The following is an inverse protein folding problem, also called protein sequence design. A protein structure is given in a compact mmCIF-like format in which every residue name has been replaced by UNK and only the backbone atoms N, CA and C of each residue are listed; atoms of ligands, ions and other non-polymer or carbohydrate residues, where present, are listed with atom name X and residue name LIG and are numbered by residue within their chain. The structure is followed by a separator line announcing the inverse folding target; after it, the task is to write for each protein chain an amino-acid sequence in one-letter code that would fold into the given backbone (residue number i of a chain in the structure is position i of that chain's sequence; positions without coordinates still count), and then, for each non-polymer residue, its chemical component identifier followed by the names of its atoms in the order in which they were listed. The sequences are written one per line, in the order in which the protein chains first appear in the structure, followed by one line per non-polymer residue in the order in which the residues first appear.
data_IF_572132870522
#
_entry.id   IF_572132870522
#
_cell.length_a   1.000
_cell.length_b   1.000
_cell.length_c   1.000
_cell.angle_alpha   90.00
_cell.angle_beta   90.00
_cell.angle_gamma   90.00
#
_symmetry.space_group_name_H-M   'P 1'
#
loop_
_entity.id
_entity.type
_entity.pdbx_description
1 polymer ?
#
# COMPACT_ATOMS: atom_id res chain seq x y z
N UNK A 1 -0.03 5.08 -6.64
CA UNK A 1 -1.20 4.29 -6.75
C UNK A 1 -2.07 4.62 -7.42
N UNK A 2 -3.29 5.86 -7.01
CA UNK A 2 -4.37 6.23 -7.30
C UNK A 2 -3.74 6.56 -9.00
N UNK A 3 -2.47 7.36 -9.60
CA UNK A 3 -2.41 7.90 -10.81
C UNK A 3 -2.23 6.11 -11.66
N UNK A 4 -1.78 5.16 -11.22
CA UNK A 4 -1.87 4.28 -12.07
C UNK A 4 -2.77 3.50 -11.80
N UNK A 5 -4.07 3.58 -11.09
CA UNK A 5 -5.18 2.99 -10.98
C UNK A 5 -6.22 3.68 -12.38
N UNK A 6 -6.01 4.81 -12.34
CA UNK A 6 -6.65 5.31 -13.26
C UNK A 6 -5.80 5.21 -14.85
N UNK A 7 -5.05 5.27 -14.81
CA UNK A 7 -4.22 4.91 -16.30
C UNK A 7 -4.27 3.61 -16.64
N UNK A 8 -4.54 2.36 -15.86
CA UNK A 8 -4.02 0.86 -16.22
C UNK A 8 -5.65 0.49 -16.02
N UNK A 9 -6.48 0.54 -15.27
CA UNK A 9 -7.54 -0.42 -14.45
C UNK A 9 -9.12 0.61 -14.82
N UNK A 10 -9.13 1.30 -15.46
CA UNK A 10 -9.91 2.59 -15.08
C UNK A 10 -10.61 3.57 -16.58
N UNK A 11 -11.38 3.10 -17.27
CA UNK A 11 -11.91 4.02 -18.84
C UNK A 11 -11.78 5.54 -18.56
N UNK A 12 -11.41 6.20 -19.14
CA UNK A 12 -11.83 7.44 -19.47
C UNK A 12 -13.67 8.17 -18.73
N UNK A 13 -14.46 7.78 -19.52
CA UNK A 13 -15.75 7.26 -18.91
C UNK A 13 -15.88 7.17 -17.31
N UNK A 14 -15.22 6.03 -17.01
CA UNK A 14 -15.62 5.72 -15.66
C UNK A 14 -14.94 6.67 -14.81
N UNK A 15 -14.09 7.37 -14.88
CA UNK A 15 -13.14 8.21 -13.87
C UNK A 15 -14.54 9.26 -13.78
N UNK A 16 -14.98 9.51 -14.55
CA UNK A 16 -16.17 11.00 -14.12
C UNK A 16 -17.12 10.33 -12.63
N UNK A 17 -17.36 9.39 -12.67
CA UNK A 17 -17.63 8.78 -11.15
C UNK A 17 -16.79 8.52 -10.40
N UNK A 18 -16.41 9.63 -9.79
CA UNK A 18 -15.59 9.81 -8.25
C UNK A 18 -15.61 8.30 -7.49
N UNK A 19 -17.15 8.35 -6.98
CA UNK A 19 -17.85 7.15 -6.12
C UNK A 19 -17.15 5.66 -6.52
N UNK A 20 -17.27 5.24 -7.77
CA UNK A 20 -16.82 3.96 -8.10
C UNK A 20 -15.64 3.84 -8.37
N UNK A 21 -14.84 4.92 -8.77
CA UNK A 21 -12.80 5.23 -8.70
C UNK A 21 -12.92 4.96 -7.41
N UNK A 22 -13.37 5.02 -6.34
CA UNK A 22 -12.63 5.49 -4.57
C UNK A 22 -12.87 4.05 -4.16
N UNK A 23 -13.84 3.55 -4.95
CA UNK A 23 -14.08 1.84 -4.53
C UNK A 23 -13.48 0.91 -5.13
N UNK A 24 -12.74 1.35 -6.66
CA UNK A 24 -12.13 0.46 -7.20
C UNK A 24 -10.77 0.17 -7.04
N UNK A 25 -10.61 1.75 -6.38
CA UNK A 25 -8.90 1.86 -5.91
C UNK A 25 -9.10 1.25 -4.44
N UNK A 26 -9.53 1.24 -3.44
CA UNK A 26 -9.61 0.50 -2.17
C UNK A 26 -9.48 -1.25 -2.33
N UNK A 27 -10.36 -1.66 -3.09
CA UNK A 27 -11.00 -3.05 -4.10
C UNK A 27 -9.56 -3.38 -4.61
N UNK A 28 -9.00 -2.71 -5.66
CA UNK A 28 -7.63 -3.48 -5.99
C UNK A 28 -6.64 -3.27 -5.45
N UNK A 29 -6.03 -2.11 -4.67
CA UNK A 29 -5.12 -2.30 -3.84
C UNK A 29 -5.26 -2.84 -2.61
N UNK A 30 -6.30 -3.09 -2.19
CA UNK A 30 -6.39 -3.92 -0.94
C UNK A 30 -6.81 -5.48 -1.55
N UNK A 31 -7.33 -5.79 -2.36
CA UNK A 31 -7.41 -7.35 -3.20
C UNK A 31 -6.79 -8.05 -3.62
N UNK A 32 -6.55 -7.17 -4.96
CA UNK A 32 -6.00 -7.75 -6.52
C UNK A 32 -4.57 -7.37 -6.78
N UNK A 33 -4.09 -6.46 -6.02
CA UNK A 33 -2.81 -6.07 -6.64
C UNK A 33 -1.91 -6.51 -5.78
N UNK A 34 -0.70 -7.01 -6.60
CA UNK A 34 -0.08 -8.20 -6.21
C UNK A 34 1.32 -7.04 -5.88
N UNK A 35 1.55 -7.53 -4.38
CA UNK A 35 2.57 -6.12 -3.81
C UNK A 35 4.19 -6.63 -4.21
N UNK A 36 4.36 -8.09 -4.95
CA UNK A 36 5.19 -8.27 -5.70
C UNK A 36 5.84 -7.32 -7.57
N UNK A 37 4.87 -6.70 -7.59
CA UNK A 37 5.23 -6.12 -8.78
C UNK A 37 4.84 -4.62 -8.34
N UNK A 38 6.15 -3.70 -9.50
CA UNK A 38 6.51 -2.64 -8.67
C UNK A 38 5.41 -1.43 -9.85
N UNK A 39 5.19 -0.46 -9.30
CA UNK A 39 4.53 0.59 -10.19
C UNK A 39 4.97 1.36 -10.82
N UNK A 40 4.83 1.97 -12.09
CA UNK A 40 5.41 2.94 -13.31
C UNK A 40 4.23 3.25 -13.44
N UNK A 41 3.96 4.62 -13.53
CA UNK A 41 3.15 5.92 -14.04
C UNK A 41 3.62 6.42 -15.02
N UNK A 42 5.05 6.26 -15.89
CA UNK A 42 5.43 6.62 -17.43
C UNK A 42 4.88 6.10 -17.76
N UNK A 43 4.48 6.81 -19.58
CA UNK A 43 4.10 6.50 -21.31
C UNK A 43 2.78 5.76 -20.70
N UNK A 44 2.16 6.26 -19.52
CA UNK A 44 0.83 5.54 -19.76
C UNK A 44 1.06 5.11 -18.22
N UNK A 45 1.63 4.46 -17.98
CA UNK A 45 1.48 3.46 -16.48
C UNK A 45 2.02 1.88 -17.05
N UNK A 46 2.51 0.70 -16.03
CA UNK A 46 2.78 -0.14 -15.90
C UNK A 46 2.73 -0.64 -14.84
N UNK A 47 2.57 -2.14 -14.67
CA UNK A 47 2.89 -2.77 -13.81
C UNK A 47 4.34 -3.38 -13.61
N UNK A 48 5.41 -3.40 -13.68
CA UNK A 48 6.74 -3.73 -13.29
C UNK A 48 6.98 -5.29 -12.63
N UNK A 49 6.88 -6.65 -13.63
CA UNK A 49 7.88 -7.64 -12.98
C UNK A 49 8.59 -7.54 -12.07
N UNK A 50 8.84 -8.29 -11.25
CA UNK A 50 10.22 -8.22 -10.33
C UNK A 50 11.25 -8.58 -11.01
N UNK A 51 11.44 -9.36 -12.52
CA UNK A 51 12.72 -8.98 -13.66
C UNK A 51 13.29 -8.05 -14.14
N UNK A 52 11.83 -7.36 -13.73
CA UNK A 52 12.47 -6.06 -14.90
C UNK A 52 13.04 -4.86 -14.04
N UNK A 53 12.14 -4.71 -12.58
CA UNK A 53 12.90 -4.54 -11.50
C UNK A 53 14.08 -3.56 -11.47
N UNK A 54 15.63 -5.10 -11.70
CA UNK A 54 16.73 -4.80 -12.00
C UNK A 54 17.42 -3.72 -13.28
N UNK A 55 16.41 -3.73 -14.12
CA UNK A 55 17.11 -3.08 -15.03
C UNK A 55 15.79 -1.23 -15.59
N UNK A 56 14.87 -1.75 -14.52
CA UNK A 56 14.42 -0.52 -14.70
C UNK A 56 14.91 0.54 -13.56
N UNK A 57 14.93 -0.38 -12.49
CA UNK A 57 15.14 0.62 -11.03
C UNK A 57 16.28 -0.12 -10.57
N UNK A 58 17.29 -0.15 -11.29
CA UNK A 58 18.87 -0.56 -10.65
C UNK A 58 19.87 -0.29 -9.11
N UNK A 59 18.74 0.82 -8.95
CA UNK A 59 19.07 1.65 -7.34
C UNK A 59 17.95 0.80 -6.20
N UNK A 60 17.21 -0.06 -6.92
CA UNK A 60 16.36 -0.77 -6.03
C UNK A 60 16.52 -1.44 -5.39
N UNK A 61 16.39 -1.70 -3.76
CA UNK A 61 17.07 -3.07 -3.20
C UNK A 61 15.58 -4.17 -3.05
N UNK A 62 16.02 -4.98 -4.11
CA UNK A 62 15.00 -6.63 -4.31
C UNK A 62 14.51 -6.65 -3.22
N UNK A 63 14.00 -6.00 -1.72
CA UNK A 63 14.02 -6.44 -0.59
C UNK A 63 12.36 -5.54 -0.25
N UNK A 64 12.05 -4.37 -0.84
CA UNK A 64 11.31 -3.44 -0.13
C UNK A 64 9.64 -4.28 -0.50
N UNK A 65 8.93 -4.12 0.35
CA UNK A 65 7.17 -4.45 0.56
C UNK A 65 6.47 -3.92 -0.85
N UNK A 66 6.90 -2.82 -1.06
CA UNK A 66 6.21 -1.84 -2.19
C UNK A 66 7.74 -1.34 -3.04
N UNK A 67 7.56 -1.30 -4.14
CA UNK A 67 8.05 -0.75 -5.33
C UNK A 67 6.80 0.42 -6.31
N UNK A 68 7.52 1.49 -6.28
CA UNK A 68 7.17 2.70 -7.07
C UNK A 68 8.64 3.56 -7.83
N UNK A 69 8.45 3.19 -9.32
CA UNK A 69 9.14 4.22 -10.11
C UNK A 69 9.05 5.94 -9.69
N UNK A 70 10.35 6.20 -9.15
CA UNK A 70 10.16 7.95 -9.71
C UNK A 70 9.84 8.22 -10.76
N UNK A 71 8.86 9.18 -11.42
CA UNK A 71 8.91 9.37 -12.82
C UNK A 71 9.83 10.68 -12.61
N UNK A 72 10.51 11.26 -12.05
CA UNK A 72 11.40 12.13 -12.39
C UNK A 72 12.64 12.05 -12.05
N UNK A 73 12.69 10.69 -11.42
CA UNK A 73 14.40 10.31 -10.96
C UNK A 73 14.46 8.64 -11.39
N UNK A 74 14.87 8.33 -12.82
CA UNK A 74 15.24 7.25 -13.19
C UNK A 74 16.00 6.19 -12.03
N UNK A 75 15.44 5.31 -11.99
CA UNK A 75 16.41 4.47 -11.29
C UNK A 75 15.96 4.46 -9.59
N UNK A 76 14.70 5.25 -8.79
CA UNK A 76 14.79 5.59 -8.09
C UNK A 76 13.60 4.85 -7.86
N UNK A 77 13.52 4.26 -6.45
CA UNK A 77 12.37 3.89 -5.85
C UNK A 77 11.88 4.62 -4.62
N UNK A 78 10.77 4.77 -5.09
CA UNK A 78 9.88 5.72 -3.61
C UNK A 78 9.20 5.02 -2.44
N UNK A 79 8.89 3.97 -2.90
CA UNK A 79 8.11 2.81 -2.31
C UNK A 79 8.91 2.14 -1.46
N UNK A 80 10.20 2.35 -1.58
CA UNK A 80 11.28 1.40 -0.81
C UNK A 80 10.92 1.29 0.89
N UNK A 81 10.81 2.53 1.66
CA UNK A 81 10.96 2.41 2.59
C UNK A 81 9.31 2.36 3.38
N UNK A 82 8.38 2.04 2.55
CA UNK A 82 7.00 1.77 2.86
C UNK A 82 6.77 -0.09 3.42
N UNK A 83 7.54 0.02 4.87
CA UNK A 83 7.98 -1.04 5.42
C UNK A 83 6.78 -2.27 6.07
N UNK A 84 5.26 -0.92 6.13
CA UNK A 84 4.03 -0.94 7.20
C UNK A 84 3.14 -1.42 5.48
N UNK A 85 3.67 -1.70 4.54
CA UNK A 85 2.16 -1.69 3.48
C UNK A 85 1.19 -2.84 3.83
N UNK A 86 1.66 -3.88 4.47
CA UNK A 86 0.74 -4.73 4.77
C UNK A 86 -0.52 -4.14 5.43
N UNK A 87 0.07 -3.26 6.57
CA UNK A 87 -0.76 -2.60 7.25
C UNK A 87 -1.67 -1.67 6.65
N UNK A 88 -1.28 -1.10 5.58
CA UNK A 88 -2.18 -0.35 4.66
C UNK A 88 -2.96 -1.15 3.38
N UNK A 89 -2.27 -1.95 3.40
CA UNK A 89 -3.17 -2.90 2.46
C UNK A 89 -4.83 -3.80 3.07
N UNK A 90 -4.23 -3.78 4.59
CA UNK A 90 -5.92 -4.10 5.55
C UNK A 90 -6.56 -2.70 5.79
N UNK A 91 -6.17 -1.68 5.91
CA UNK A 91 -7.12 -0.57 6.23
C UNK A 91 -7.83 -0.49 4.69
N UNK A 92 -6.85 -0.31 3.53
CA UNK A 92 -7.62 -0.61 1.62
C UNK A 92 -8.87 -1.92 1.87
N UNK A 93 -8.55 -2.85 2.50
CA UNK A 93 -9.43 -3.98 2.78
C UNK A 93 -10.87 -3.70 3.57
N UNK A 94 -10.39 -2.82 4.71
CA UNK A 94 -11.33 -2.52 5.44
C UNK A 94 -12.18 -1.49 4.78
N UNK A 95 -11.55 -0.48 4.12
CA UNK A 95 -12.36 0.51 3.41
C UNK A 95 -13.04 0.29 2.80
N UNK A 96 -12.86 -0.67 1.41
CA UNK A 96 -13.56 -1.84 0.91
C UNK A 96 -14.89 -1.86 1.53
N UNK A 97 -14.88 -2.34 2.58
CA UNK A 97 -15.85 -3.34 3.24
C UNK A 97 -16.81 -2.72 3.46
N UNK A 98 -16.47 -1.07 4.14
CA UNK A 98 -17.54 0.04 4.01
C UNK A 98 -18.12 0.63 3.80
N UNK A 99 -17.19 1.04 2.06
CA UNK A 99 -18.07 1.50 1.17
C UNK A 99 -18.55 0.53 0.15
N UNK A 100 -18.43 -0.90 -0.17
CA UNK A 100 -18.89 -1.32 -1.56
C UNK A 100 -20.65 -1.60 -0.82
N UNK A 101 -21.25 -1.67 0.24
CA UNK A 101 -22.43 -2.05 0.28
C UNK A 101 -23.12 -0.81 0.50
N UNK A 102 -22.46 0.38 0.42
CA UNK A 102 -22.61 1.94 0.36
C UNK A 102 -23.21 2.38 -1.04
N UNK A 103 -22.39 2.04 -2.15
CA UNK A 103 -22.97 2.01 -3.12
C UNK A 103 -23.94 1.25 -3.70
N UNK A 104 -24.40 0.30 -3.61
CA UNK A 104 -25.72 -0.76 -3.41
C UNK A 104 -26.88 -0.40 -2.96
N UNK A 105 -26.79 0.75 -2.17
CA UNK A 105 -27.69 0.98 -0.92
C UNK A 105 -28.79 1.68 -1.63
N UNK A 106 -30.11 1.04 -2.15
CA UNK A 106 -31.40 2.19 -2.25
C UNK A 106 -31.82 3.53 -1.67
N UNK A 107 -31.71 3.63 -0.29
CA UNK A 107 -31.75 4.41 0.58
C UNK A 107 -30.50 5.03 0.88
N UNK A 108 -30.69 6.47 1.41
CA UNK A 108 -29.05 7.09 2.25
C UNK A 108 -29.64 6.03 4.34
N UNK A 109 -28.56 5.69 4.34
CA UNK A 109 -28.87 5.12 5.54
C UNK A 109 -29.53 5.88 6.72
N UNK A 110 -30.57 5.34 7.49
CA UNK A 110 -31.23 6.47 8.54
C UNK A 110 -30.17 6.93 9.75
N UNK A 111 -28.83 6.28 9.72
CA UNK A 111 -27.98 6.66 10.71
C UNK A 111 -27.32 7.56 10.28
N UNK A 112 -27.37 8.60 11.30
CA UNK A 112 -27.02 10.46 11.61
C UNK A 112 -24.82 9.91 11.15
N UNK A 113 -24.42 9.13 11.02
CA UNK A 113 -23.05 8.74 10.56
C UNK A 113 -22.63 9.06 9.05
N UNK A 114 -21.78 9.74 8.68
CA UNK A 114 -21.11 10.35 7.51
C UNK A 114 -20.33 9.43 6.56
N UNK A 115 -20.35 8.49 5.53
CA UNK A 115 -19.91 7.54 4.58
C UNK A 115 -18.79 7.71 5.23
N UNK A 116 -18.28 8.89 4.95
CA UNK A 116 -16.67 9.35 5.07
C UNK A 116 -15.75 9.00 6.51
N UNK A 117 -16.93 9.17 7.61
CA UNK A 117 -16.70 9.49 9.10
C UNK A 117 -16.50 7.88 9.29
N UNK A 118 -17.09 7.16 8.67
CA UNK A 118 -17.61 5.39 9.21
C UNK A 118 -16.04 4.60 8.98
N UNK A 119 -15.42 5.28 7.58
CA UNK A 119 -14.06 4.84 7.22
C UNK A 119 -12.65 5.25 8.31
N UNK A 120 -13.12 6.39 8.90
CA UNK A 120 -12.24 6.78 9.50
C UNK A 120 -11.81 6.67 10.91
N UNK A 121 -13.37 6.20 11.58
CA UNK A 121 -13.32 5.64 13.00
C UNK A 121 -13.51 4.26 13.29
N UNK A 122 -13.35 3.31 11.96
CA UNK A 122 -13.55 1.82 12.42
C UNK A 122 -12.34 1.36 12.05
N UNK A 123 -11.22 1.91 11.69
CA UNK A 123 -9.57 1.18 11.96
C UNK A 123 -9.18 0.90 12.52
N UNK A 124 -9.11 0.10 13.55
CA UNK A 124 -8.04 0.12 14.37
C UNK A 124 -6.54 -0.68 13.89
N UNK A 125 -5.11 -0.25 13.61
CA UNK A 125 -4.47 -0.78 13.20
C UNK A 125 -3.90 -2.28 14.30
N UNK A 126 -3.09 -2.87 13.99
CA UNK A 126 -2.77 -4.63 14.97
C UNK A 126 -1.92 -3.13 15.61
N UNK A 127 -1.84 -3.50 17.27
CA UNK A 127 -0.61 -3.44 18.07
C UNK A 127 0.67 -4.03 17.60
N UNK A 128 1.73 -3.00 17.57
CA UNK A 128 2.74 -4.05 17.56
C UNK A 128 3.10 -4.01 18.71
N UNK A 129 3.37 -4.86 19.15
CA UNK A 129 4.63 -4.93 20.61
C UNK A 129 5.84 -5.00 20.05
N UNK A 130 6.68 -3.82 20.04
CA UNK A 130 8.05 -4.07 19.80
C UNK A 130 8.83 -4.64 21.04
N UNK A 131 9.66 -5.80 20.25
CA UNK A 131 10.39 -6.41 21.33
C UNK A 131 11.45 -5.58 21.98
N UNK A 132 11.69 -5.83 23.38
CA UNK A 132 12.79 -4.96 24.04
C UNK A 132 13.78 -5.05 23.46
N UNK A 133 14.55 -4.58 22.42
CA UNK A 133 15.80 -4.54 22.19
C UNK A 133 16.97 -3.75 23.29
N UNK A 134 17.02 -4.38 24.45
CA UNK A 134 18.15 -3.66 25.14
C UNK A 134 19.35 -4.73 24.57
N UNK A 135 20.34 -4.02 24.48
CA UNK A 135 21.83 -4.56 24.01
C UNK A 135 22.52 -5.90 25.13
N UNK A 136 22.16 -6.65 25.39
CA UNK A 136 22.51 -7.75 26.04
C UNK A 136 24.26 -7.50 25.97
N UNK A 137 24.41 -6.64 27.44
CA UNK A 137 25.86 -6.85 27.77
C UNK A 137 26.85 -8.09 28.32
N UNK A 138 27.77 -7.98 26.52
CA UNK A 138 28.55 -9.39 27.13
C UNK A 138 29.83 -8.68 28.09
N UNK A 139 29.56 -8.88 29.43
CA UNK A 139 30.93 -8.32 29.85
C UNK A 139 31.79 -9.39 29.80
N UNK A 140 33.86 -8.49 28.95
CA UNK A 140 34.45 -9.82 28.77
C UNK A 140 34.85 -10.93 30.15
N UNK A 141 34.95 -12.17 30.08
CA UNK A 141 35.43 -13.02 30.66
C UNK A 141 37.33 -12.73 30.79
N UNK A 142 37.95 -12.21 31.89
CA UNK A 142 39.29 -12.16 32.26
C UNK A 142 39.69 -13.77 32.12
N UNK A 143 39.96 -14.36 31.25
CA UNK A 143 40.92 -15.75 32.03
C UNK A 143 42.50 -15.02 32.13
N UNK A 144 41.77 -15.60 33.70
CA UNK A 144 43.49 -15.93 33.94
C UNK A 144 44.48 -17.59 34.01
N UNK A 145 46.00 -17.22 33.99
CA UNK A 145 46.63 -18.06 33.97
C UNK A 145 46.73 -19.11 32.84
N UNK A 146 48.43 -19.09 32.56
CA UNK A 146 49.47 -19.49 32.74
C UNK A 146 50.50 -18.64 33.18
#
# INVERSE_FOLDING_TARGET
MATSLLQLQVSEEDQQDLGRVVVRFFHFYGHEFLYTRGISVLDGGRYLRIEDVPTEMPRNHRRSPLCIQDPLTPGNDVGRSSYLIWDVQKAFQHAFSVLRPALNAPEPCAAPCSLLGQLLEGYSPPQRVMPDMRPERQAPQREHGK
#
